data_IF_938512608587
#
_entry.id   IF_938512608587
#
_cell.length_a   1.000
_cell.length_b   1.000
_cell.length_c   1.000
_cell.angle_alpha   90.00
_cell.angle_beta   90.00
_cell.angle_gamma   90.00
#
_symmetry.space_group_name_H-M   'P 1'
#
loop_
_entity.id
_entity.type
_entity.pdbx_description
1 polymer ?
#
# COMPACT_ATOMS: atom_id res chain seq x y z
N UNK A 1 -13.35 0.04 17.17
CA UNK A 1 -12.10 -0.94 16.28
C UNK A 1 -11.21 0.59 15.91
N UNK A 2 -9.78 0.21 16.10
CA UNK A 2 -8.38 1.24 15.56
C UNK A 2 -8.80 1.47 13.85
N UNK A 3 -9.08 3.07 13.73
CA UNK A 3 -8.77 3.67 12.43
C UNK A 3 -7.53 4.11 11.70
N UNK A 4 -6.75 3.39 10.82
CA UNK A 4 -5.41 3.58 10.65
C UNK A 4 -5.78 5.40 9.40
N UNK A 5 -4.64 5.63 10.42
CA UNK A 5 -4.31 7.26 9.84
C UNK A 5 -3.29 7.37 8.76
N UNK A 6 -3.18 8.02 7.93
CA UNK A 6 -2.06 8.53 6.93
C UNK A 6 -0.91 9.37 7.35
N UNK A 7 0.11 9.26 7.70
CA UNK A 7 1.54 10.11 8.30
C UNK A 7 2.14 10.78 7.13
N UNK A 8 3.11 11.60 7.33
CA UNK A 8 3.93 12.28 6.50
C UNK A 8 4.20 11.32 5.18
N UNK A 9 5.06 10.51 6.52
CA UNK A 9 5.83 9.01 5.72
C UNK A 9 4.92 8.27 4.57
N UNK A 10 3.54 8.29 4.73
CA UNK A 10 2.88 7.39 3.64
C UNK A 10 2.52 8.26 2.72
N UNK A 11 3.04 9.69 2.81
CA UNK A 11 2.56 10.63 1.46
C UNK A 11 4.27 9.78 0.54
N UNK A 12 5.49 10.06 1.43
CA UNK A 12 6.61 9.77 0.40
C UNK A 12 6.85 8.42 0.61
N UNK A 13 6.22 7.48 1.13
CA UNK A 13 6.91 5.93 0.29
C UNK A 13 5.47 5.61 -1.11
N UNK A 14 4.62 6.48 -0.66
CA UNK A 14 3.47 6.46 -1.94
C UNK A 14 4.24 7.16 -3.11
N UNK A 15 4.38 8.50 -2.63
CA UNK A 15 5.29 9.25 -4.23
C UNK A 15 6.60 8.30 -4.23
N UNK A 16 7.42 7.11 -3.82
CA UNK A 16 8.55 6.28 -3.77
C UNK A 16 7.85 5.04 -4.96
N UNK A 17 6.52 4.75 -4.56
CA UNK A 17 6.56 3.95 -5.58
C UNK A 17 5.69 4.13 -6.61
N UNK A 18 4.68 5.40 -6.83
CA UNK A 18 4.17 5.91 -8.10
C UNK A 18 5.49 5.93 -8.74
N UNK A 19 6.65 6.90 -8.42
CA UNK A 19 8.08 7.34 -9.42
C UNK A 19 8.56 5.92 -9.74
N UNK A 20 8.32 4.80 -9.30
CA UNK A 20 8.90 3.60 -9.82
C UNK A 20 8.31 2.49 -10.07
N UNK A 21 7.19 3.38 -10.83
CA UNK A 21 5.87 2.07 -11.63
C UNK A 21 4.87 3.35 -12.64
N UNK A 22 4.57 2.00 -13.38
CA UNK A 22 3.73 3.55 -15.03
C UNK A 22 2.27 2.78 -14.41
N UNK A 23 2.09 2.92 -13.06
CA UNK A 23 0.93 2.79 -12.63
C UNK A 23 -0.13 4.25 -12.97
N UNK A 24 -1.10 3.06 -13.58
CA UNK A 24 -2.80 3.68 -14.21
C UNK A 24 -3.84 4.16 -13.23
N UNK A 25 -4.64 5.20 -13.19
CA UNK A 25 -5.83 5.30 -12.53
C UNK A 25 -6.33 4.04 -11.11
N UNK A 26 -6.52 3.09 -11.43
CA UNK A 26 -7.17 1.86 -10.34
C UNK A 26 -6.23 2.32 -8.98
N UNK A 27 -5.16 1.97 -9.63
CA UNK A 27 -4.06 1.26 -8.70
C UNK A 27 -3.63 2.46 -8.01
N UNK A 28 -3.82 3.53 -7.89
CA UNK A 28 -3.11 4.62 -7.12
C UNK A 28 -3.58 4.74 -5.17
N UNK A 29 -4.75 4.50 -5.15
CA UNK A 29 -5.62 4.21 -3.97
C UNK A 29 -4.68 3.14 -3.91
N UNK A 30 -4.65 1.23 -4.08
CA UNK A 30 -4.30 0.45 -3.60
C UNK A 30 -2.76 0.87 -3.16
N UNK A 31 -2.12 1.54 -3.63
CA UNK A 31 -0.74 1.99 -3.91
C UNK A 31 -0.73 2.60 -2.43
N UNK A 32 -1.43 3.74 -2.35
CA UNK A 32 -1.82 4.83 -1.16
C UNK A 32 -1.98 3.82 0.25
N UNK A 33 -2.87 3.18 -0.05
CA UNK A 33 -3.05 2.11 1.11
C UNK A 33 -2.25 1.29 1.46
N UNK A 34 -1.57 0.73 0.66
CA UNK A 34 -0.06 0.30 1.27
C UNK A 34 0.63 0.49 1.82
N UNK A 35 1.13 2.02 1.24
CA UNK A 35 1.95 3.16 1.92
C UNK A 35 1.45 3.75 3.21
N UNK A 36 -0.14 3.81 3.68
CA UNK A 36 -0.69 4.40 4.66
C UNK A 36 -0.40 2.69 5.93
N UNK A 37 -0.86 1.51 5.42
CA UNK A 37 -0.56 0.50 6.23
C UNK A 37 1.14 0.39 6.35
N UNK A 38 2.12 0.69 5.55
CA UNK A 38 3.66 0.27 5.64
C UNK A 38 4.05 1.48 7.19
N UNK A 39 2.98 2.50 6.64
CA UNK A 39 4.04 3.62 7.49
C UNK A 39 3.52 4.10 9.34
N UNK A 40 2.49 2.88 9.13
CA UNK A 40 2.33 2.16 10.59
C UNK A 40 2.18 0.95 11.28
N UNK A 41 3.11 0.81 10.60
CA UNK A 41 4.18 0.02 10.64
C UNK A 41 3.67 -2.13 10.32
N UNK A 42 2.72 -1.83 9.67
CA UNK A 42 1.97 -2.99 9.49
C UNK A 42 2.20 -3.48 8.23
N UNK A 43 3.14 -4.77 7.72
CA UNK A 43 3.18 -5.65 6.24
C UNK A 43 2.29 -6.26 6.13
N UNK A 44 1.69 -6.52 6.51
CA UNK A 44 0.19 -7.62 6.26
C UNK A 44 -1.10 -6.93 6.21
N UNK A 45 -1.22 -7.33 4.73
CA UNK A 45 -2.88 -6.61 4.46
C UNK A 45 -3.31 -8.13 4.14
N UNK A 46 -4.63 -8.08 4.62
CA UNK A 46 -5.93 -9.19 4.30
C UNK A 46 -6.74 -8.50 3.24
N UNK A 47 -6.73 -9.45 1.91
CA UNK A 47 -7.50 -8.98 0.65
C UNK A 47 -7.71 -10.49 -0.15
N UNK A 48 -8.54 -9.71 -0.78
CA UNK A 48 -9.22 -10.58 -1.80
C UNK A 48 -8.33 -10.41 -3.50
N UNK A 49 -7.77 -9.09 -2.90
CA UNK A 49 -7.20 -8.34 -4.35
C UNK A 49 -5.61 -8.35 -4.32
N UNK A 50 -4.99 -9.09 -4.28
CA UNK A 50 -3.63 -9.77 -4.20
C UNK A 50 -3.20 -9.15 -5.69
N UNK A 51 -3.43 -9.41 -6.98
CA UNK A 51 -2.98 -8.71 -7.77
C UNK A 51 -2.77 -7.20 -8.01
N UNK A 52 -3.33 -6.84 -7.11
CA UNK A 52 -3.56 -5.21 -7.61
C UNK A 52 -2.43 -4.70 -6.11
N UNK A 53 -1.67 -5.53 -5.35
CA UNK A 53 -0.94 -5.20 -4.34
C UNK A 53 0.66 -5.55 -4.42
N UNK A 54 0.54 -7.31 -5.75
CA UNK A 54 1.60 -7.56 -6.35
C UNK A 54 2.69 -6.23 -6.59
N UNK A 55 3.86 -6.88 -5.95
CA UNK A 55 5.06 -6.02 -6.72
C UNK A 55 5.70 -5.00 -5.37
N UNK A 56 4.40 -4.56 -4.61
CA UNK A 56 4.76 -3.75 -3.37
C UNK A 56 5.73 -4.07 -2.49
N UNK A 57 7.28 -3.85 -2.62
CA UNK A 57 7.90 -3.88 -1.80
C UNK A 57 8.12 -3.95 -0.42
N UNK A 58 8.17 -4.90 0.48
CA UNK A 58 8.05 -4.95 2.20
C UNK A 58 6.25 -4.98 2.23
N UNK A 59 5.45 -5.27 1.37
CA UNK A 59 3.98 -5.91 1.65
C UNK A 59 3.74 -6.94 1.62
N UNK A 60 3.00 -7.61 2.84
CA UNK A 60 2.55 -8.97 2.40
C UNK A 60 1.70 -9.24 2.38
N UNK A 61 1.03 -10.13 1.80
CA UNK A 61 -0.49 -10.72 1.48
C UNK A 61 -1.10 -11.71 2.31
N UNK A 62 -1.99 -11.37 3.01
CA UNK A 62 -2.97 -12.88 3.27
C UNK A 62 -4.31 -12.75 2.78
N UNK A 63 -4.45 -13.87 1.99
CA UNK A 63 -5.46 -14.60 1.27
C UNK A 63 -6.11 -15.73 2.53
N UNK A 64 -7.53 -15.83 2.85
CA UNK A 64 -7.83 -16.77 3.19
C UNK A 64 -7.98 -18.28 2.37
#
# INVERSE_FOLDING_TARGET
>A
MPVLRPTNESLELFMKHLKASLIKGLRLFDLYLAATLMSNGINLLYTYNERDFQGIEGLRIWRP
#
